data_IF_105186797620
#
_entry.id   IF_105186797620
#
_cell.length_a   1.000
_cell.length_b   1.000
_cell.length_c   1.000
_cell.angle_alpha   90.00
_cell.angle_beta   90.00
_cell.angle_gamma   90.00
#
_symmetry.space_group_name_H-M   'P 1'
#
loop_
_entity.id
_entity.type
_entity.pdbx_description
1 polymer ?
#
# COMPACT_ATOMS: atom_id res chain seq x y z
N UNK A 1 -50.45 -15.88 -19.51
CA UNK A 1 -49.53 -14.74 -19.85
C UNK A 1 -48.77 -13.95 -19.23
N UNK A 2 -49.39 -13.10 -18.33
CA UNK A 2 -48.89 -12.55 -17.11
C UNK A 2 -48.10 -12.94 -16.00
N UNK A 3 -48.88 -14.26 -15.73
CA UNK A 3 -47.73 -14.59 -14.57
C UNK A 3 -46.75 -15.43 -14.56
N UNK A 4 -46.49 -15.63 -16.01
CA UNK A 4 -45.07 -16.37 -16.19
C UNK A 4 -44.12 -15.48 -16.53
N UNK A 5 -44.24 -14.30 -16.93
CA UNK A 5 -43.42 -13.12 -16.58
C UNK A 5 -43.10 -12.84 -15.51
N UNK A 6 -43.87 -12.59 -14.28
CA UNK A 6 -43.96 -11.71 -12.99
C UNK A 6 -43.12 -13.47 -12.13
N UNK A 7 -43.27 -14.36 -12.69
CA UNK A 7 -42.39 -15.55 -11.83
C UNK A 7 -41.04 -15.63 -12.41
N UNK A 8 -40.97 -15.17 -13.62
CA UNK A 8 -39.32 -14.69 -14.32
C UNK A 8 -38.81 -13.79 -13.56
N UNK A 9 -39.39 -13.03 -13.65
CA UNK A 9 -38.86 -11.52 -12.69
C UNK A 9 -38.21 -11.43 -11.49
N UNK A 10 -39.40 -12.41 -10.73
CA UNK A 10 -39.15 -12.34 -9.35
C UNK A 10 -37.66 -13.59 -9.44
N UNK A 11 -37.33 -14.22 -9.78
CA UNK A 11 -36.05 -15.25 -10.41
C UNK A 11 -35.07 -14.66 -10.66
N UNK A 12 -34.98 -13.68 -12.05
CA UNK A 12 -34.01 -12.78 -11.89
C UNK A 12 -33.90 -11.53 -11.22
N UNK A 13 -34.55 -10.91 -10.42
CA UNK A 13 -34.63 -10.03 -9.21
C UNK A 13 -33.45 -11.12 -8.09
N UNK A 14 -34.21 -12.20 -7.62
CA UNK A 14 -33.49 -13.02 -6.50
C UNK A 14 -31.95 -13.43 -7.06
N UNK A 15 -31.34 -13.99 -8.37
CA UNK A 15 -30.37 -13.78 -8.86
C UNK A 15 -29.42 -12.55 -8.74
N UNK A 16 -30.11 -11.55 -9.15
CA UNK A 16 -29.20 -9.93 -8.94
C UNK A 16 -29.01 -9.74 -7.44
N UNK A 17 -29.99 -10.09 -7.08
CA UNK A 17 -29.41 -9.87 -5.11
C UNK A 17 -28.77 -10.67 -4.51
N UNK A 18 -28.29 -11.85 -5.21
CA UNK A 18 -27.27 -12.77 -4.43
C UNK A 18 -26.17 -12.37 -5.52
N UNK A 19 -25.73 -11.83 -6.63
CA UNK A 19 -24.90 -11.40 -7.19
C UNK A 19 -24.41 -9.62 -6.23
N UNK A 20 -24.87 -8.64 -5.98
CA UNK A 20 -24.53 -8.00 -5.53
C UNK A 20 -24.22 -8.27 -3.97
N UNK A 21 -24.84 -9.30 -3.07
CA UNK A 21 -24.14 -9.81 -2.20
C UNK A 21 -22.97 -10.12 -1.87
N UNK A 22 -22.87 -10.93 -3.27
CA UNK A 22 -21.12 -11.17 -3.28
C UNK A 22 -20.34 -10.23 -3.86
N UNK A 23 -20.44 -9.25 -5.00
CA UNK A 23 -20.05 -8.17 -5.08
C UNK A 23 -19.34 -7.57 -3.65
N UNK A 24 -20.47 -7.12 -2.90
CA UNK A 24 -20.23 -6.65 -1.81
C UNK A 24 -19.26 -7.03 -0.47
N UNK A 25 -19.36 -8.10 -0.84
CA UNK A 25 -18.78 -9.48 0.49
C UNK A 25 -17.22 -9.77 -0.48
N UNK A 26 -16.56 -9.61 -1.39
CA UNK A 26 -15.24 -9.48 -2.56
C UNK A 26 -14.85 -8.29 -2.19
N UNK A 27 -15.77 -6.79 -2.22
CA UNK A 27 -15.38 -5.50 -2.12
C UNK A 27 -15.13 -4.93 -0.75
N UNK A 28 -15.24 -5.47 0.33
CA UNK A 28 -15.30 -5.82 1.60
C UNK A 28 -13.63 -6.53 2.05
N UNK A 29 -13.43 -7.68 1.47
CA UNK A 29 -12.55 -8.73 1.63
C UNK A 29 -11.49 -7.31 0.98
N UNK A 30 -11.29 -7.08 0.13
CA UNK A 30 -10.51 -6.67 -0.82
C UNK A 30 -10.35 -4.97 0.18
N UNK A 31 -10.83 -4.60 0.32
CA UNK A 31 -10.89 -3.67 1.73
C UNK A 31 -10.11 -3.60 2.87
N UNK A 32 -10.54 -4.55 3.19
CA UNK A 32 -9.43 -4.89 4.36
C UNK A 32 -7.77 -5.52 4.16
N UNK A 33 -8.19 -5.96 2.73
CA UNK A 33 -6.53 -6.78 2.02
C UNK A 33 -5.57 -5.07 2.58
N UNK A 34 -6.21 -4.01 1.55
CA UNK A 34 -5.67 -3.20 1.19
C UNK A 34 -5.24 -2.11 2.50
N UNK A 35 -6.26 -2.65 3.60
CA UNK A 35 -6.05 -1.71 4.61
C UNK A 35 -4.95 -2.29 5.90
N UNK A 36 -4.56 -3.84 6.04
CA UNK A 36 -3.72 -4.65 6.15
C UNK A 36 -2.54 -3.95 5.45
N UNK A 37 -2.36 -4.18 4.49
CA UNK A 37 -0.78 -3.70 3.73
C UNK A 37 -0.38 -2.25 3.87
N UNK A 38 -1.96 -1.12 3.98
CA UNK A 38 -1.65 0.38 4.23
C UNK A 38 -1.12 0.16 5.79
N UNK A 39 -1.69 -0.38 6.45
CA UNK A 39 -1.15 -0.21 8.04
C UNK A 39 0.56 -0.86 8.66
N UNK A 40 0.95 -1.77 7.63
CA UNK A 40 2.04 -2.63 7.38
C UNK A 40 3.31 -1.63 7.02
N UNK A 41 2.89 -0.99 5.81
CA UNK A 41 3.82 0.03 5.18
C UNK A 41 3.80 0.98 6.11
N UNK A 42 2.37 2.31 6.82
CA UNK A 42 2.53 3.29 7.94
C UNK A 42 3.36 2.82 9.23
N UNK A 43 2.97 1.40 9.53
CA UNK A 43 3.84 1.21 10.90
C UNK A 43 5.31 1.02 10.64
N UNK A 44 5.91 0.28 9.56
CA UNK A 44 7.14 0.12 9.02
C UNK A 44 7.62 1.43 8.66
N UNK A 45 7.32 2.63 8.24
CA UNK A 45 7.70 3.63 7.66
C UNK A 45 7.80 4.33 8.91
N UNK A 46 6.69 4.35 10.21
CA UNK A 46 6.85 5.44 11.37
C UNK A 46 8.11 4.79 12.41
N UNK A 47 8.66 3.31 12.14
CA UNK A 47 9.28 2.84 12.63
C UNK A 47 10.57 3.44 12.35
N UNK A 48 11.01 3.30 11.03
CA UNK A 48 12.11 3.36 10.67
C UNK A 48 12.07 5.14 10.74
N UNK A 49 11.49 5.98 10.53
CA UNK A 49 11.45 7.66 10.71
C UNK A 49 11.45 8.03 12.39
N UNK A 50 10.35 7.28 13.47
CA UNK A 50 10.70 7.69 14.54
C UNK A 50 12.41 7.01 15.43
N UNK A 51 12.63 5.79 14.82
CA UNK A 51 14.11 4.59 15.65
C UNK A 51 15.09 5.40 15.44
N UNK A 52 16.12 6.16 16.78
CA UNK A 52 17.35 6.37 16.17
C UNK A 52 18.35 5.61 16.01
N UNK A 53 17.86 4.87 15.60
CA UNK A 53 18.93 3.65 14.70
C UNK A 53 19.06 4.11 13.09
N UNK A 54 19.86 4.16 12.91
CA UNK A 54 20.49 4.16 11.05
C UNK A 54 20.38 3.11 11.02
N UNK A 55 18.94 3.29 9.64
CA UNK A 55 18.48 2.08 9.09
C UNK A 55 18.82 3.14 7.34
N UNK A 56 19.56 1.67 6.76
CA UNK A 56 19.37 2.13 5.28
C UNK A 56 19.37 0.51 5.10
N UNK A 57 18.37 0.99 3.54
CA UNK A 57 17.42 -0.18 2.89
C UNK A 57 18.84 0.06 1.39
N UNK A 58 19.42 -1.12 1.30
CA UNK A 58 20.12 -1.74 -0.16
C UNK A 58 19.85 -1.73 -0.86
N UNK A 59 19.48 -1.77 -2.45
CA UNK A 59 18.69 -2.71 -3.21
C UNK A 59 19.51 -3.94 -3.72
N UNK A 60 19.16 -4.36 -5.01
CA UNK A 60 19.84 -5.76 -5.26
C UNK A 60 21.46 -5.44 -5.60
N UNK A 61 21.51 -4.06 -6.43
CA UNK A 61 22.94 -3.48 -7.24
C UNK A 61 23.75 -3.31 -5.88
N UNK A 62 23.51 -3.23 -4.90
CA UNK A 62 24.14 -2.51 -3.40
C UNK A 62 24.43 -0.90 -3.61
N UNK A 63 23.26 -0.49 -4.68
CA UNK A 63 22.96 1.07 -4.24
C UNK A 63 21.93 0.91 -3.01
N UNK A 64 22.26 2.55 -2.36
CA UNK A 64 21.23 2.46 -0.97
C UNK A 64 20.43 3.39 -1.95
N UNK A 65 19.05 2.68 -1.22
CA UNK A 65 17.65 3.25 -1.83
C UNK A 65 16.95 4.18 -0.82
N UNK A 66 17.28 3.57 0.21
CA UNK A 66 16.50 4.58 1.20
C UNK A 66 17.60 5.17 2.82
N UNK A 67 17.43 5.94 2.79
CA UNK A 67 18.37 6.43 4.66
C UNK A 67 17.06 6.97 5.57
N UNK A 68 16.99 6.22 7.01
CA UNK A 68 16.03 7.64 7.86
C UNK A 68 16.54 8.77 8.21
N UNK A 69 15.67 9.70 8.03
CA UNK A 69 15.72 10.91 8.71
C UNK A 69 16.53 11.02 9.99
N UNK A 70 16.61 10.18 10.82
CA UNK A 70 17.46 10.06 11.61
C UNK A 70 18.57 10.12 11.88
N UNK A 71 19.38 9.31 10.85
CA UNK A 71 20.42 9.55 10.66
C UNK A 71 21.47 10.72 9.74
N UNK A 72 20.20 11.43 8.96
CA UNK A 72 20.88 12.54 8.21
C UNK A 72 20.33 13.98 9.97
N UNK A 73 19.84 14.11 10.22
CA UNK A 73 19.36 14.81 11.61
C UNK A 73 21.05 14.75 12.45
N UNK A 74 21.22 13.60 12.66
CA UNK A 74 22.31 13.33 14.14
C UNK A 74 23.95 13.50 13.05
N UNK A 75 23.78 13.14 11.58
CA UNK A 75 24.88 13.55 11.14
C UNK A 75 25.74 14.92 10.65
N UNK A 76 24.03 15.73 10.42
CA UNK A 76 24.32 17.49 9.88
C UNK A 76 23.75 17.45 8.53
N UNK A 77 23.95 16.33 8.10
CA UNK A 77 23.43 16.73 6.53
C UNK A 77 22.30 17.06 6.24
N UNK A 78 21.72 18.39 5.00
CA UNK A 78 20.71 18.45 5.01
C UNK A 78 20.07 17.82 4.04
N UNK A 79 18.42 17.65 3.92
CA UNK A 79 17.78 17.07 2.59
C UNK A 79 18.22 17.37 1.12
N UNK A 80 19.10 18.14 1.23
CA UNK A 80 19.37 18.71 -0.16
C UNK A 80 20.73 17.72 -0.45
N UNK A 81 21.81 17.60 0.46
CA UNK A 81 23.28 17.02 0.36
C UNK A 81 23.15 15.69 0.19
N UNK A 82 21.63 14.87 0.82
CA UNK A 82 21.31 13.37 0.44
C UNK A 82 20.52 13.00 -0.94
N UNK A 83 19.99 13.89 -1.55
CA UNK A 83 19.87 14.05 -2.83
C UNK A 83 21.17 13.84 -3.90
N UNK A 84 22.00 14.85 -3.40
CA UNK A 84 23.49 14.88 -4.16
C UNK A 84 24.53 13.45 -3.83
N UNK A 85 24.05 13.05 -2.61
CA UNK A 85 24.73 11.53 -2.46
C UNK A 85 24.16 10.44 -3.45
N UNK A 86 22.77 10.42 -3.28
CA UNK A 86 21.93 9.63 -4.28
C UNK A 86 22.65 9.11 -5.69
N UNK A 87 22.21 10.91 -5.76
CA UNK A 87 22.80 10.74 -7.34
C UNK A 87 23.92 10.64 -8.11
N UNK A 88 25.09 10.72 -6.91
CA UNK A 88 26.06 10.40 -7.38
C UNK A 88 26.36 8.62 -7.31
N UNK A 89 25.58 7.85 -6.91
CA UNK A 89 25.94 6.55 -7.09
C UNK A 89 25.34 5.50 -8.09
N UNK A 90 24.52 6.64 -8.83
CA UNK A 90 24.01 6.05 -9.88
C UNK A 90 25.31 6.04 -11.60
N UNK A 91 26.23 6.64 -11.30
CA UNK A 91 27.32 7.01 -12.35
C UNK A 91 28.56 6.13 -11.75
N UNK A 92 28.55 5.17 -11.95
CA UNK A 92 30.06 3.97 -11.70
C UNK A 92 29.92 2.87 -12.17
#
# INVERSE_FOLDING_TARGET
MPEEKISLLRERVAELEALERKHHAELTRLTEELDKIHNDRVFSEAIIRSSPVFIVAIGAEGDTIMMNDALLANLGYNAEEVDAFLGQCSKS
#
